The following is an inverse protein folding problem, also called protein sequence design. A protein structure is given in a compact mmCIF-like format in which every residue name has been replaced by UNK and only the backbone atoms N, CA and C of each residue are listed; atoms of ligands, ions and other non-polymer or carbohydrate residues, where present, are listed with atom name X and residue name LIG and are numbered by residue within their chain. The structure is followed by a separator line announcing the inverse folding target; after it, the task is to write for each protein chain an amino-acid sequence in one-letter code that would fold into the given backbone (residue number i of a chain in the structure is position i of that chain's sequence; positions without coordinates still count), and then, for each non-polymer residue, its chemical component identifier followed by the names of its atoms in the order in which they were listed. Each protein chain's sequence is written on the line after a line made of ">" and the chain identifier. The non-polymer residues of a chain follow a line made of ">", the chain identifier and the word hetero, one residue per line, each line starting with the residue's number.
data_IF_360706283623
#
_entry.id   IF_360706283623
#
_cell.length_a   1.000
_cell.length_b   1.000
_cell.length_c   1.000
_cell.angle_alpha   90.00
_cell.angle_beta   90.00
_cell.angle_gamma   90.00
#
_symmetry.space_group_name_H-M   'P 1'
#
loop_
_entity.id
_entity.type
_entity.pdbx_description
1 polymer ?
#
# COMPACT_ATOMS: atom_id res chain seq x y z
N UNK A 1 47.55 9.03 -38.79
CA UNK A 1 46.96 7.81 -38.32
C UNK A 1 45.97 8.31 -37.33
N UNK A 2 44.48 8.38 -37.16
CA UNK A 2 43.97 8.65 -36.37
C UNK A 2 43.10 7.31 -36.02
N UNK A 3 43.69 7.29 -34.81
CA UNK A 3 42.85 5.98 -33.69
C UNK A 3 41.61 6.50 -33.29
N UNK A 4 40.61 5.92 -33.72
CA UNK A 4 38.77 6.37 -32.97
C UNK A 4 38.86 5.67 -32.41
N UNK A 5 39.17 6.11 -30.74
CA UNK A 5 38.55 5.29 -29.82
C UNK A 5 37.21 5.59 -29.52
N UNK A 6 36.43 4.78 -30.22
CA UNK A 6 34.80 4.08 -29.53
C UNK A 6 35.10 4.07 -28.06
N UNK A 7 34.51 5.16 -27.19
CA UNK A 7 34.00 5.16 -25.89
C UNK A 7 32.96 4.49 -25.77
N UNK A 8 32.86 3.29 -25.57
CA UNK A 8 32.19 2.37 -24.91
C UNK A 8 31.28 2.81 -23.97
N UNK A 9 30.14 3.86 -23.94
CA UNK A 9 29.50 4.25 -22.99
C UNK A 9 28.84 2.43 -22.38
N UNK A 10 29.39 2.21 -21.15
CA UNK A 10 28.93 1.10 -20.31
C UNK A 10 26.87 1.90 -19.48
N UNK A 11 26.26 1.28 -20.25
CA UNK A 11 24.89 1.17 -19.98
C UNK A 11 25.27 1.14 -18.57
N UNK A 12 24.26 1.80 -17.15
CA UNK A 12 24.10 1.69 -16.06
C UNK A 12 23.29 0.12 -15.84
N UNK A 13 24.12 -0.88 -15.20
CA UNK A 13 22.87 -2.43 -15.15
C UNK A 13 21.54 -2.11 -14.62
N UNK A 14 20.80 -2.57 -15.46
CA UNK A 14 19.66 -2.03 -15.40
C UNK A 14 19.04 -2.63 -13.95
N UNK A 15 19.06 -2.14 -12.66
CA UNK A 15 18.11 -3.06 -11.80
C UNK A 15 17.21 -3.50 -11.91
N UNK A 16 17.70 -5.15 -11.47
CA UNK A 16 16.66 -6.29 -11.81
C UNK A 16 15.72 -5.81 -10.72
N UNK A 17 14.55 -5.50 -11.18
CA UNK A 17 12.88 -5.60 -10.75
C UNK A 17 13.08 -6.44 -10.35
N UNK A 18 12.72 -6.60 -8.64
CA UNK A 18 12.08 -7.77 -7.98
C UNK A 18 10.40 -8.08 -8.62
N UNK A 19 11.00 -9.39 -8.56
CA UNK A 19 9.05 -9.93 -9.07
C UNK A 19 7.87 -8.88 -8.19
N UNK A 20 8.30 -9.13 -6.97
CA UNK A 20 7.34 -8.67 -6.03
C UNK A 20 7.22 -7.20 -6.14
N UNK A 21 7.89 -6.34 -7.06
CA UNK A 21 8.12 -4.97 -7.56
C UNK A 21 7.23 -4.67 -8.70
N UNK A 22 7.05 -5.93 -9.49
CA UNK A 22 6.91 -5.53 -11.08
C UNK A 22 4.57 -6.12 -10.48
N UNK A 23 4.35 -6.97 -10.05
CA UNK A 23 2.98 -7.07 -8.89
C UNK A 23 2.51 -6.01 -8.45
N UNK A 24 3.38 -5.22 -7.48
CA UNK A 24 3.22 -4.23 -6.94
C UNK A 24 2.38 -3.00 -8.01
N UNK A 25 3.25 -2.75 -9.07
CA UNK A 25 2.97 -1.82 -10.19
C UNK A 25 2.24 -2.36 -10.97
N UNK A 26 1.93 -3.55 -11.46
CA UNK A 26 0.69 -4.24 -11.75
C UNK A 26 -0.66 -4.34 -11.34
N UNK A 27 -0.27 -4.22 -9.87
CA UNK A 27 -1.54 -4.17 -9.14
C UNK A 27 -2.00 -2.43 -9.19
N UNK A 28 -1.01 -1.35 -9.04
CA UNK A 28 -1.14 -0.28 -8.86
C UNK A 28 -2.02 0.44 -10.01
N UNK A 29 -1.39 0.20 -11.32
CA UNK A 29 -1.78 0.24 -12.82
C UNK A 29 -3.55 -0.36 -12.99
N UNK A 30 -3.26 -1.48 -12.47
CA UNK A 30 -5.04 -2.13 -12.50
C UNK A 30 -6.36 -1.45 -11.88
N UNK A 31 -5.40 -1.20 -10.29
CA UNK A 31 -6.63 -0.37 -10.16
C UNK A 31 -6.29 1.39 -10.43
N UNK A 32 -5.55 1.77 -10.82
CA UNK A 32 -5.82 2.92 -11.86
C UNK A 32 -6.46 3.17 -12.95
N UNK A 33 -6.80 1.76 -13.13
CA UNK A 33 -7.64 1.38 -14.78
C UNK A 33 -8.73 0.55 -14.06
N UNK A 34 -9.15 1.11 -13.08
CA UNK A 34 -10.57 0.40 -12.54
C UNK A 34 -10.41 -1.08 -12.60
N UNK A 35 -9.50 -1.69 -13.08
CA UNK A 35 -9.65 -3.21 -13.11
C UNK A 35 -9.50 -4.04 -11.63
N UNK A 36 -10.66 -4.27 -11.31
CA UNK A 36 -10.64 -5.42 -9.78
C UNK A 36 -9.58 -6.43 -9.66
N UNK A 37 -9.15 -6.25 -8.37
CA UNK A 37 -7.73 -7.48 -8.92
C UNK A 37 -8.38 -9.47 -8.40
N UNK A 38 -8.54 -10.25 -9.27
CA UNK A 38 -8.64 -10.88 -8.81
C UNK A 38 -9.94 -12.03 -10.02
N UNK A 39 -10.60 -11.19 -11.07
CA UNK A 39 -11.52 -11.67 -12.25
C UNK A 39 -10.86 -11.91 -13.27
N UNK A 40 -10.35 -12.66 -13.65
CA UNK A 40 -9.47 -12.76 -14.99
C UNK A 40 -10.70 -13.94 -15.48
N UNK A 41 -11.25 -14.26 -14.63
CA UNK A 41 -12.09 -15.63 -15.35
C UNK A 41 -13.67 -15.57 -14.54
N UNK A 42 -14.33 -14.55 -14.55
CA UNK A 42 -15.56 -14.95 -14.54
C UNK A 42 -16.35 -14.35 -15.59
N UNK A 43 -17.03 -15.50 -16.15
CA UNK A 43 -17.65 -14.89 -17.78
C UNK A 43 -18.97 -14.58 -16.92
N UNK A 44 -19.26 -13.41 -17.21
CA UNK A 44 -21.15 -13.16 -17.50
C UNK A 44 -21.58 -11.94 -16.13
N UNK A 45 -21.04 -11.51 -15.71
CA UNK A 45 -21.24 -10.60 -14.99
C UNK A 45 -20.80 -9.22 -15.59
N UNK A 46 -21.51 -8.33 -15.91
CA UNK A 46 -21.58 -6.89 -16.75
C UNK A 46 -21.19 -5.94 -15.43
N UNK A 47 -20.58 -6.74 -14.40
CA UNK A 47 -20.77 -5.87 -12.88
C UNK A 47 -20.19 -4.36 -13.36
N UNK A 48 -20.91 -3.44 -13.35
CA UNK A 48 -20.64 -2.12 -13.07
C UNK A 48 -19.21 -1.84 -12.58
N UNK A 49 -18.47 -1.33 -13.72
CA UNK A 49 -16.61 -0.83 -13.03
C UNK A 49 -16.72 -0.50 -11.81
N UNK A 50 -17.06 -0.84 -10.66
CA UNK A 50 -16.67 -0.79 -9.22
C UNK A 50 -14.99 0.33 -9.25
N UNK A 51 -15.10 1.39 -8.68
CA UNK A 51 -13.92 1.78 -7.98
C UNK A 51 -13.27 0.87 -7.75
N UNK A 52 -12.08 0.92 -7.46
CA UNK A 52 -11.24 0.27 -6.56
C UNK A 52 -11.71 0.65 -5.03
N UNK A 53 -11.79 -0.68 -4.28
CA UNK A 53 -11.46 -0.47 -2.90
C UNK A 53 -10.92 -0.25 -1.99
N UNK A 54 -10.46 0.57 -1.20
CA UNK A 54 -9.90 0.14 0.05
C UNK A 54 -10.36 1.04 1.37
N UNK A 55 -9.25 0.12 2.49
CA UNK A 55 -9.52 0.35 3.89
C UNK A 55 -8.44 1.03 4.25
N UNK A 56 -8.92 2.91 4.86
CA UNK A 56 -7.87 3.38 5.57
C UNK A 56 -7.80 2.74 7.19
N UNK A 57 -6.77 2.27 7.34
CA UNK A 57 -6.21 1.78 8.97
C UNK A 57 -5.42 3.19 9.45
N UNK A 58 -5.15 3.66 10.59
CA UNK A 58 -4.56 4.31 11.28
C UNK A 58 -5.01 3.88 12.90
N UNK A 59 -3.41 4.14 13.36
CA UNK A 59 -3.29 3.51 14.88
C UNK A 59 -2.81 5.07 15.56
N UNK A 60 -3.36 5.11 16.63
CA UNK A 60 -3.31 6.23 17.54
C UNK A 60 -1.89 6.58 18.32
N UNK A 61 -0.90 7.36 17.58
CA UNK A 61 -0.10 8.19 18.40
C UNK A 61 0.02 9.07 19.43
N UNK A 62 -0.16 9.09 20.62
CA UNK A 62 -0.38 9.78 21.76
C UNK A 62 0.05 11.42 21.23
N UNK A 63 0.75 11.40 20.26
CA UNK A 63 1.09 12.84 19.79
C UNK A 63 1.53 13.03 17.98
N UNK A 64 0.43 12.35 17.73
CA UNK A 64 0.16 12.41 16.42
C UNK A 64 -1.24 12.87 16.14
N UNK A 65 -1.65 14.06 15.32
CA UNK A 65 -3.12 14.19 15.00
C UNK A 65 -3.61 13.38 13.78
N UNK A 66 -4.25 12.30 14.51
CA UNK A 66 -5.13 11.03 13.57
C UNK A 66 -5.83 12.11 12.51
N UNK A 67 -6.43 13.37 12.91
CA UNK A 67 -7.80 13.58 11.89
C UNK A 67 -6.77 14.14 11.11
N UNK A 68 -6.05 14.55 10.98
CA UNK A 68 -5.28 15.28 9.90
C UNK A 68 -4.90 13.77 9.00
N UNK A 69 -3.89 12.91 9.83
CA UNK A 69 -3.95 11.94 8.73
C UNK A 69 -4.41 10.69 8.02
N UNK A 70 -6.37 11.28 8.76
CA UNK A 70 -7.04 10.22 8.46
C UNK A 70 -7.14 11.19 6.74
N UNK A 71 -7.28 12.78 7.12
CA UNK A 71 -7.62 13.62 6.13
C UNK A 71 -6.22 13.01 4.70
N UNK A 72 -5.27 12.94 5.05
CA UNK A 72 -4.34 12.90 4.40
C UNK A 72 -4.59 11.23 3.52
N UNK A 73 -4.79 10.47 4.35
CA UNK A 73 -5.29 8.81 3.21
C UNK A 73 -6.18 9.13 2.30
N UNK A 74 -7.29 9.74 2.89
CA UNK A 74 -8.81 10.33 2.26
C UNK A 74 -8.26 11.08 1.13
N UNK A 75 -8.10 11.89 1.11
CA UNK A 75 -7.46 13.03 -0.28
C UNK A 75 -6.51 11.74 -1.23
N UNK A 76 -5.37 11.40 -0.52
CA UNK A 76 -4.42 10.29 -1.55
C UNK A 76 -5.28 9.06 -1.81
N UNK A 77 -6.51 8.29 -1.77
CA UNK A 77 -7.24 7.74 -1.92
C UNK A 77 -8.33 8.21 -3.03
N UNK A 78 -8.97 9.43 -2.94
CA UNK A 78 -9.47 10.40 -3.56
C UNK A 78 -8.91 10.58 -5.10
N UNK A 79 -7.54 10.73 -4.81
CA UNK A 79 -6.35 11.33 -5.98
C UNK A 79 -6.50 10.05 -6.94
N UNK A 80 -6.50 8.82 -6.57
CA UNK A 80 -6.43 7.56 -7.45
C UNK A 80 -7.81 7.21 -8.19
N UNK A 81 -8.94 7.99 -7.17
CA UNK A 81 -10.46 7.14 -7.75
C UNK A 81 -10.81 5.99 -6.73
N UNK A 82 -10.44 5.91 -5.60
CA UNK A 82 -10.34 4.75 -4.98
C UNK A 82 -11.90 4.86 -4.18
N UNK A 83 -12.52 4.02 -3.96
CA UNK A 83 -13.79 4.10 -3.31
C UNK A 83 -13.24 3.83 -1.46
N UNK A 84 -13.04 4.33 -0.51
CA UNK A 84 -13.29 4.02 1.03
C UNK A 84 -14.18 3.73 1.69
N UNK A 85 -14.06 2.23 1.89
CA UNK A 85 -15.42 1.35 2.49
C UNK A 85 -15.33 1.41 3.31
N UNK A 86 -14.18 1.83 4.50
CA UNK A 86 -14.33 2.06 5.96
C UNK A 86 -12.89 2.64 6.16
N UNK A 87 -13.11 3.53 7.62
CA UNK A 87 -12.15 4.09 8.16
C UNK A 87 -12.10 3.64 9.43
N UNK A 88 -10.76 3.01 10.06
CA UNK A 88 -10.49 2.09 10.72
C UNK A 88 -9.52 2.72 11.69
N UNK A 89 -9.47 3.14 13.05
CA UNK A 89 -8.67 3.14 14.16
C UNK A 89 -8.94 2.69 14.65
N UNK A 90 -7.49 2.28 15.81
CA UNK A 90 -6.96 1.47 17.15
C UNK A 90 -6.19 2.88 17.83
N UNK A 91 -6.60 2.82 18.95
CA UNK A 91 -6.33 3.87 20.36
C UNK A 91 -4.68 3.52 19.96
N UNK A 92 -3.98 4.92 20.84
CA UNK A 92 -2.56 4.81 21.42
C UNK A 92 -2.35 3.74 22.45
N UNK A 93 -1.23 3.42 22.67
CA UNK A 93 -1.29 2.13 23.38
C UNK A 93 -1.63 1.09 22.97
N UNK A 94 -2.00 0.93 21.59
CA UNK A 94 -3.15 -0.43 20.87
C UNK A 94 -1.84 -1.71 21.40
N UNK A 95 -2.38 -3.46 21.49
CA UNK A 95 -1.75 -3.97 21.68
C UNK A 95 -0.60 -4.60 20.47
N UNK A 96 0.04 -5.54 20.43
CA UNK A 96 0.78 -5.86 19.20
C UNK A 96 -0.15 -6.02 17.94
N UNK A 97 0.48 -6.23 16.39
CA UNK A 97 -0.83 -6.32 15.68
C UNK A 97 -1.57 -7.41 15.47
N UNK A 98 -0.94 -8.44 15.97
CA UNK A 98 -2.09 -9.71 16.27
C UNK A 98 -3.42 -9.57 16.76
N UNK A 99 -2.82 -8.47 18.35
CA UNK A 99 -4.36 -8.66 18.90
C UNK A 99 -5.12 -7.18 18.91
N UNK A 100 -4.66 -6.53 17.58
CA UNK A 100 -5.49 -5.31 17.45
C UNK A 100 -6.91 -4.74 16.68
N UNK A 101 -8.07 -5.12 17.17
CA UNK A 101 -9.17 -5.43 16.65
C UNK A 101 -9.37 -4.24 15.50
N UNK A 102 -8.74 -3.61 15.61
CA UNK A 102 -9.17 -2.10 14.12
C UNK A 102 -8.32 -2.95 12.79
N UNK A 103 -6.84 -3.25 13.03
CA UNK A 103 -5.93 -3.80 12.01
C UNK A 103 -6.84 -5.28 11.70
N UNK A 104 -7.38 -6.41 12.70
CA UNK A 104 -8.08 -7.47 12.32
C UNK A 104 -9.12 -7.09 11.44
N UNK A 105 -9.90 -6.36 11.58
CA UNK A 105 -11.07 -5.83 11.22
C UNK A 105 -11.12 -5.09 9.51
N UNK A 106 -9.52 -4.37 9.46
CA UNK A 106 -9.30 -3.72 8.48
C UNK A 106 -8.92 -5.21 7.32
N UNK A 107 -8.35 -6.61 8.13
CA UNK A 107 -7.74 -7.57 6.98
C UNK A 107 -9.12 -8.63 7.05
N UNK A 108 -10.21 -8.25 7.27
CA UNK A 108 -11.44 -8.90 7.84
C UNK A 108 -12.30 -8.36 6.20
N UNK A 109 -12.41 -7.12 5.98
CA UNK A 109 -12.29 -6.25 4.97
C UNK A 109 -12.08 -6.77 3.48
N UNK A 110 -10.81 -6.97 3.45
CA UNK A 110 -10.10 -7.39 2.49
C UNK A 110 -10.54 -8.99 2.34
N UNK A 111 -10.27 -9.71 3.19
CA UNK A 111 -10.55 -10.99 3.08
C UNK A 111 -12.07 -11.57 2.72
N UNK A 112 -13.34 -10.35 3.09
CA UNK A 112 -14.57 -10.83 2.46
C UNK A 112 -14.69 -10.22 1.30
N UNK A 113 -13.55 -10.00 0.54
CA UNK A 113 -13.57 -8.90 -0.84
C UNK A 113 -14.64 -7.64 -0.93
N UNK A 114 -14.28 -7.22 0.51
CA UNK A 114 -15.06 -5.56 0.35
C UNK A 114 -13.99 -4.70 -0.32
N UNK A 115 -12.49 -4.59 0.26
CA UNK A 115 -11.65 -3.73 0.09
C UNK A 115 -10.13 -4.81 -0.82
N UNK A 116 -9.84 -4.01 -1.67
CA UNK A 116 -9.05 -4.53 -2.42
C UNK A 116 -7.24 -4.60 -1.49
N UNK A 117 -7.21 -2.95 -0.91
CA UNK A 117 -6.29 -2.62 -0.04
C UNK A 117 -6.51 -1.99 1.45
N UNK A 118 -5.61 -2.18 2.25
CA UNK A 118 -5.37 -1.50 3.49
C UNK A 118 -3.97 -0.49 2.93
N UNK A 119 -5.02 0.89 3.27
CA UNK A 119 -4.15 2.40 3.42
C UNK A 119 -3.92 2.56 5.03
N UNK A 120 -2.49 3.06 5.20
CA UNK A 120 -2.23 3.62 6.27
C UNK A 120 -1.17 4.95 5.80
N UNK A 121 -1.35 5.67 6.43
CA UNK A 121 -0.36 7.04 6.72
C UNK A 121 1.33 7.00 6.80
N UNK A 122 1.47 5.63 7.79
CA UNK A 122 2.99 5.34 8.32
C UNK A 122 3.18 3.84 8.87
N UNK A 123 4.51 3.65 7.82
CA UNK A 123 4.71 2.21 8.58
C UNK A 123 4.61 1.83 9.96
N UNK A 124 4.92 3.15 10.64
CA UNK A 124 4.89 2.75 12.23
C UNK A 124 3.78 2.32 12.91
N UNK A 125 2.34 2.32 11.84
CA UNK A 125 1.26 2.37 12.11
C UNK A 125 0.91 0.94 12.44
N UNK A 126 1.44 0.55 11.64
CA UNK A 126 1.58 -0.91 11.15
C UNK A 126 2.35 -1.93 12.77
N UNK A 127 3.44 -1.66 12.11
CA UNK A 127 4.59 -1.82 13.55
C UNK A 127 5.53 -1.02 13.21
N UNK A 128 6.40 -0.87 14.38
CA UNK A 128 7.76 -0.16 13.87
C UNK A 128 9.05 -1.60 14.01
N UNK A 129 8.31 -2.72 14.23
CA UNK A 129 9.30 -3.84 14.46
C UNK A 129 8.95 -4.63 12.83
N UNK A 130 9.83 -4.29 12.26
CA UNK A 130 10.23 -4.98 10.84
C UNK A 130 9.49 -6.36 10.39
N UNK A 131 9.39 -7.53 11.65
CA UNK A 131 9.23 -8.82 11.47
C UNK A 131 7.42 -8.63 11.84
N UNK A 132 7.16 -7.66 12.45
CA UNK A 132 5.40 -8.05 12.46
C UNK A 132 4.87 -7.38 11.63
N UNK A 133 5.62 -5.97 11.12
CA UNK A 133 5.06 -5.38 9.93
C UNK A 133 5.22 -6.44 8.47
N UNK A 134 6.04 -7.71 8.23
CA UNK A 134 6.08 -8.25 7.47
C UNK A 134 5.14 -9.02 7.50
N UNK A 135 4.96 -9.42 8.46
CA UNK A 135 3.40 -10.59 9.08
C UNK A 135 2.70 -10.13 8.95
N UNK A 136 1.61 -8.67 8.86
CA UNK A 136 0.93 -7.92 8.55
C UNK A 136 0.84 -8.54 6.98
N UNK A 137 1.86 -7.74 6.71
CA UNK A 137 1.73 -7.70 4.81
C UNK A 137 1.64 -8.75 4.71
N UNK A 138 2.06 -9.54 4.82
CA UNK A 138 1.55 -11.16 3.94
C UNK A 138 0.13 -11.55 4.49
N UNK A 139 -0.18 -11.27 5.56
CA UNK A 139 -1.78 -11.61 5.71
C UNK A 139 -2.64 -10.90 5.32
N UNK A 140 -2.21 -9.53 4.72
CA UNK A 140 -3.58 -8.87 3.82
C UNK A 140 -3.21 -9.51 2.18
N UNK A 141 -1.86 -9.89 1.89
CA UNK A 141 -1.30 -10.47 0.60
C UNK A 141 -2.27 -11.74 0.34
N UNK A 142 -2.67 -12.38 1.50
CA UNK A 142 -3.32 -14.31 1.82
C UNK A 142 -4.92 -13.72 1.67
N UNK A 143 -5.47 -12.54 2.20
CA UNK A 143 -6.88 -11.95 2.32
C UNK A 143 -7.10 -11.87 0.94
N UNK A 144 -5.75 -11.58 -0.28
CA UNK A 144 -6.71 -11.41 -1.46
C UNK A 144 -6.55 -9.92 -1.51
N UNK A 145 -5.68 -8.96 -0.79
CA UNK A 145 -5.49 -7.34 -1.17
C UNK A 145 -3.98 -7.74 -0.96
N UNK A 146 -3.32 -5.92 -0.74
CA UNK A 146 -2.28 -5.03 -0.71
C UNK A 146 -2.40 -4.28 0.78
N UNK A 147 -1.19 -4.09 1.30
CA UNK A 147 -0.81 -3.15 1.86
C UNK A 147 0.01 -1.97 1.62
N UNK A 148 -0.32 -0.74 1.61
CA UNK A 148 -0.05 0.44 1.03
C UNK A 148 0.34 1.42 2.01
N UNK A 149 1.12 2.37 2.31
CA UNK A 149 1.80 3.19 3.02
C UNK A 149 1.92 4.57 2.30
N UNK A 150 1.14 5.45 2.88
CA UNK A 150 1.40 6.11 1.89
C UNK A 150 3.08 6.66 2.28
N UNK A 151 3.37 6.93 1.58
CA UNK A 151 4.84 7.58 1.44
C UNK A 151 4.38 8.89 1.46
N UNK A 152 4.93 9.63 3.02
CA UNK A 152 5.06 10.74 3.33
C UNK A 152 5.52 11.83 2.08
N UNK A 153 4.70 12.46 2.10
CA UNK A 153 5.47 13.50 1.27
C UNK A 153 5.79 14.61 1.90
N UNK A 154 6.61 14.05 2.66
CA UNK A 154 8.15 14.87 3.13
C UNK A 154 8.96 14.78 2.50
N UNK A 155 9.02 16.00 1.54
CA UNK A 155 10.09 16.59 0.93
C UNK A 155 11.33 16.89 1.72
N UNK A 156 12.79 15.78 1.83
CA UNK A 156 14.00 15.82 2.68
C UNK A 156 14.60 14.21 2.16
N UNK A 157 15.63 14.86 1.44
CA UNK A 157 16.62 13.77 1.26
C UNK A 157 17.03 13.34 2.66
N UNK A 158 17.01 12.08 3.16
CA UNK A 158 17.19 11.73 4.36
C UNK A 158 18.49 11.18 4.08
N UNK A 159 19.49 12.38 4.46
CA UNK A 159 21.44 12.00 4.17
C UNK A 159 20.89 11.27 5.77
N UNK A 160 20.84 10.02 5.35
CA UNK A 160 21.66 9.29 6.40
C UNK A 160 22.89 9.29 6.65
N UNK A 161 22.80 9.19 8.27
CA UNK A 161 24.29 9.17 8.24
C UNK A 161 25.14 8.57 8.83
N UNK A 162 26.21 8.07 7.81
CA UNK A 162 26.87 7.29 7.49
C UNK A 162 27.82 7.12 9.03
#
# INVERSE_FOLDING_TARGET
>A
MASTERGQRQEPPKARRTESDLRRRRTLADAAAGVPPGDADAPGKATRRGRFRCVIYLCGDPHADTAELRRDCTEYAEAFCWEITAVIEDGAGSPPPPDRTGLRQAIAHVRSGGAGAVVTARRSMISPVAREYDQVTREIEKAGGFLHVMAAASGGPHTEPA
#
